data_IF_219850300556
#
_entry.id   IF_219850300556
#
_cell.length_a   1.000
_cell.length_b   1.000
_cell.length_c   1.000
_cell.angle_alpha   90.00
_cell.angle_beta   90.00
_cell.angle_gamma   90.00
#
_symmetry.space_group_name_H-M   'P 1'
#
loop_
_entity.id
_entity.type
_entity.pdbx_description
1 polymer ?
#
# COMPACT_ATOMS: atom_id res chain seq x y z
N UNK A 1 -0.60 -30.06 -24.78
CA UNK A 1 0.53 -31.27 -23.47
C UNK A 1 2.03 -29.88 -24.25
N UNK A 2 2.26 -29.32 -24.87
CA UNK A 2 3.71 -28.35 -25.55
C UNK A 2 3.24 -27.62 -24.24
N UNK A 3 2.48 -26.06 -24.36
CA UNK A 3 2.44 -25.34 -23.02
C UNK A 3 2.19 -25.74 -21.83
N UNK A 4 1.86 -26.64 -21.83
CA UNK A 4 1.88 -27.08 -19.97
C UNK A 4 3.29 -27.59 -19.58
N UNK A 5 3.80 -27.89 -20.87
CA UNK A 5 5.47 -28.96 -20.34
C UNK A 5 5.97 -27.69 -20.03
N UNK A 6 6.31 -26.28 -21.60
CA UNK A 6 6.90 -25.37 -21.27
C UNK A 6 6.54 -24.85 -20.03
N UNK A 7 5.65 -24.50 -19.47
CA UNK A 7 5.10 -24.12 -17.90
C UNK A 7 5.90 -25.01 -17.02
N UNK A 8 5.79 -26.00 -16.65
CA UNK A 8 6.09 -26.94 -15.82
C UNK A 8 7.83 -26.66 -16.23
N UNK A 9 8.54 -26.53 -17.00
CA UNK A 9 9.46 -26.78 -16.89
C UNK A 9 10.25 -25.14 -16.51
N UNK A 10 9.65 -24.11 -17.22
CA UNK A 10 9.93 -22.59 -16.33
C UNK A 10 10.09 -22.39 -15.30
N UNK A 11 8.28 -22.36 -14.68
CA UNK A 11 7.93 -22.08 -13.48
C UNK A 11 8.40 -23.31 -12.30
N UNK A 12 8.61 -24.56 -12.49
CA UNK A 12 8.65 -25.13 -11.21
C UNK A 12 7.50 -26.25 -11.20
N UNK A 13 7.09 -27.17 -10.93
CA UNK A 13 5.66 -28.37 -10.09
C UNK A 13 5.26 -27.58 -9.21
N UNK A 14 5.85 -26.58 -8.36
CA UNK A 14 5.02 -25.90 -7.27
C UNK A 14 4.06 -24.73 -8.07
N UNK A 15 4.44 -24.39 -8.76
CA UNK A 15 3.84 -23.07 -10.02
C UNK A 15 2.66 -23.50 -10.01
N UNK A 16 2.97 -24.84 -11.35
CA UNK A 16 2.22 -25.49 -11.85
C UNK A 16 0.89 -25.69 -10.91
N UNK A 17 1.25 -26.54 -10.04
CA UNK A 17 -0.24 -27.30 -9.32
C UNK A 17 -0.47 -26.25 -8.45
N UNK A 18 0.05 -25.20 -7.70
CA UNK A 18 -0.80 -23.97 -6.90
C UNK A 18 -1.69 -23.44 -8.47
N UNK A 19 -1.50 -23.08 -9.37
CA UNK A 19 -2.39 -22.14 -10.74
C UNK A 19 -2.94 -23.08 -10.86
N UNK A 20 -3.20 -24.54 -11.03
CA UNK A 20 -4.42 -25.18 -11.61
C UNK A 20 -5.22 -25.43 -10.85
N UNK A 21 -4.48 -25.43 -8.90
CA UNK A 21 -5.42 -25.95 -8.06
C UNK A 21 -6.23 -24.32 -7.88
N UNK A 22 -5.69 -23.28 -8.08
CA UNK A 22 -6.41 -21.86 -7.97
C UNK A 22 -7.14 -22.06 -9.07
N UNK A 23 -7.07 -22.08 -10.32
CA UNK A 23 -7.79 -22.27 -11.46
C UNK A 23 -9.40 -23.37 -10.81
N UNK A 24 -9.23 -24.28 -10.42
CA UNK A 24 -10.03 -25.48 -10.18
C UNK A 24 -10.98 -24.16 -9.15
N UNK A 25 -10.23 -23.88 -8.10
CA UNK A 25 -11.32 -23.21 -6.96
C UNK A 25 -11.88 -22.19 -7.67
N UNK A 26 -11.41 -21.80 -8.28
CA UNK A 26 -12.28 -19.96 -9.35
C UNK A 26 -13.39 -20.51 -10.14
N UNK A 27 -13.39 -21.53 -10.63
CA UNK A 27 -14.25 -22.60 -11.18
C UNK A 27 -15.11 -23.29 -11.02
N UNK A 28 -14.77 -23.70 -9.42
CA UNK A 28 -16.07 -24.57 -8.86
C UNK A 28 -16.29 -23.79 -7.97
N UNK A 29 -16.62 -22.46 -7.87
CA UNK A 29 -16.89 -21.68 -6.81
C UNK A 29 -16.22 -21.21 -5.21
N UNK A 30 -15.48 -22.62 -5.18
CA UNK A 30 -14.36 -22.52 -3.71
C UNK A 30 -13.79 -21.73 -3.28
N UNK A 31 -13.13 -20.78 -4.82
CA UNK A 31 -13.09 -19.45 -4.18
C UNK A 31 -13.42 -18.36 -3.23
N UNK A 32 -14.68 -18.38 -4.47
CA UNK A 32 -15.63 -17.42 -4.01
C UNK A 32 -16.48 -17.45 -2.81
N UNK A 33 -16.49 -18.68 -1.91
CA UNK A 33 -16.66 -18.91 -0.46
C UNK A 33 -16.05 -19.19 0.31
N UNK A 34 -14.69 -18.83 -0.36
CA UNK A 34 -13.62 -18.07 0.93
C UNK A 34 -13.96 -16.50 1.01
N UNK A 35 -13.97 -16.02 0.17
CA UNK A 35 -13.79 -14.57 0.23
C UNK A 35 -15.74 -14.18 0.32
N UNK A 36 -16.39 -13.87 1.63
CA UNK A 36 -17.62 -13.80 1.64
C UNK A 36 -17.67 -12.16 1.43
N UNK A 37 -18.68 -12.01 0.52
CA UNK A 37 -19.52 -10.50 0.57
C UNK A 37 -20.42 -10.38 1.77
N UNK A 38 -20.01 -8.70 1.75
CA UNK A 38 -20.87 -8.37 2.93
C UNK A 38 -20.97 -8.93 4.36
N UNK A 39 -20.07 -9.58 4.85
CA UNK A 39 -19.86 -10.23 5.85
C UNK A 39 -20.86 -9.35 7.22
N UNK A 40 -21.26 -9.43 8.30
CA UNK A 40 -22.05 -8.86 9.47
C UNK A 40 -20.92 -7.95 10.01
N UNK A 41 -21.23 -6.97 10.18
CA UNK A 41 -20.54 -5.71 11.13
C UNK A 41 -19.82 -6.57 12.18
N UNK A 42 -18.40 -6.21 12.57
CA UNK A 42 -17.79 -6.24 14.22
C UNK A 42 -17.17 -5.47 14.18
N UNK A 43 -17.48 -5.01 15.81
CA UNK A 43 -16.61 -4.21 16.56
C UNK A 43 -15.40 -5.51 17.50
N UNK A 44 -14.17 -4.57 16.67
CA UNK A 44 -13.10 -4.98 17.60
C UNK A 44 -12.64 -4.62 18.72
N UNK A 45 -12.78 -3.07 19.01
CA UNK A 45 -11.84 -2.24 19.58
C UNK A 45 -12.76 -0.98 19.90
N UNK A 46 -12.75 -0.09 21.00
CA UNK A 46 -13.00 1.38 20.90
C UNK A 46 -12.30 2.43 20.62
N UNK A 47 -12.25 3.53 20.19
CA UNK A 47 -11.67 4.48 20.02
C UNK A 47 -10.86 4.53 21.03
N UNK A 48 -10.97 4.78 22.21
CA UNK A 48 -10.43 5.02 23.58
C UNK A 48 -9.63 3.67 23.80
N UNK A 49 -10.02 2.18 23.23
CA UNK A 49 -8.85 1.60 23.87
C UNK A 49 -7.99 1.15 23.03
N UNK A 50 -7.85 1.68 21.93
CA UNK A 50 -6.83 2.11 20.61
C UNK A 50 -5.84 3.03 20.56
N UNK A 51 -6.61 3.87 21.10
CA UNK A 51 -5.74 4.87 21.54
C UNK A 51 -4.87 4.66 22.94
N UNK A 52 -5.24 3.50 23.71
CA UNK A 52 -4.39 3.52 24.87
C UNK A 52 -3.67 2.36 24.65
N UNK A 53 -3.85 2.12 23.27
CA UNK A 53 -2.65 0.82 23.11
C UNK A 53 -1.35 1.71 23.09
N UNK A 54 -0.32 0.38 23.51
CA UNK A 54 1.50 0.55 23.87
C UNK A 54 1.86 0.36 22.49
N UNK A 55 1.37 0.83 21.31
CA UNK A 55 2.47 0.22 20.07
C UNK A 55 2.48 1.70 19.56
N UNK A 56 3.88 2.03 19.14
CA UNK A 56 4.57 3.16 18.65
C UNK A 56 4.83 3.07 16.92
N UNK A 57 4.19 4.12 16.92
CA UNK A 57 4.29 4.25 14.97
C UNK A 57 5.14 5.50 14.97
N UNK A 58 5.54 5.91 13.60
CA UNK A 58 5.85 7.36 13.00
C UNK A 58 6.30 8.33 13.95
N UNK A 59 5.22 8.36 15.04
CA UNK A 59 4.96 9.70 15.40
C UNK A 59 3.74 9.30 16.70
N UNK A 60 3.25 9.85 17.59
CA UNK A 60 2.33 9.75 18.31
C UNK A 60 0.74 10.36 18.06
N UNK A 61 1.13 11.53 17.12
CA UNK A 61 0.07 12.57 16.83
C UNK A 61 0.21 13.50 15.79
N UNK A 62 -0.05 14.22 15.07
CA UNK A 62 0.02 15.37 14.39
C UNK A 62 0.93 16.10 15.78
N UNK A 63 0.01 16.38 16.69
CA UNK A 63 0.70 17.35 17.49
C UNK A 63 1.95 16.70 18.43
N UNK A 64 2.61 15.78 17.91
CA UNK A 64 3.97 15.24 18.97
C UNK A 64 5.04 15.97 17.75
N UNK A 65 4.43 16.26 16.28
CA UNK A 65 5.58 16.46 15.15
C UNK A 65 6.07 18.00 15.68
N UNK A 66 7.62 17.78 15.75
CA UNK A 66 8.51 19.34 15.84
C UNK A 66 8.28 20.06 14.83
N UNK A 67 8.14 21.31 15.36
CA UNK A 67 7.85 22.47 14.66
C UNK A 67 8.98 22.83 14.57
N UNK A 68 9.46 22.94 12.83
CA UNK A 68 11.22 22.82 12.50
C UNK A 68 11.76 22.59 11.17
N UNK A 69 10.74 21.77 10.24
CA UNK A 69 10.60 21.32 8.69
C UNK A 69 9.95 22.75 8.14
N UNK A 70 11.03 23.97 7.83
CA UNK A 70 10.31 24.70 7.07
C UNK A 70 10.25 24.26 5.33
N UNK A 71 9.63 24.45 4.62
CA UNK A 71 9.76 24.56 3.25
C UNK A 71 10.48 25.67 2.28
N UNK A 72 10.75 25.70 1.71
CA UNK A 72 11.37 26.99 0.65
C UNK A 72 10.22 26.99 -0.09
N UNK A 73 9.87 28.63 -0.23
CA UNK A 73 8.64 29.22 -1.01
C UNK A 73 8.35 28.77 -2.24
N UNK A 74 9.51 27.67 -2.91
CA UNK A 74 9.10 27.00 -4.23
C UNK A 74 8.26 25.73 -3.64
N UNK A 75 8.81 25.08 -2.52
CA UNK A 75 8.18 24.00 -2.28
C UNK A 75 6.55 24.15 -1.89
N UNK A 76 6.58 25.04 -0.95
CA UNK A 76 5.79 25.56 -0.21
C UNK A 76 4.62 26.02 -1.18
N UNK A 77 4.59 26.48 -2.60
CA UNK A 77 4.01 27.02 -3.48
C UNK A 77 3.35 25.72 -4.42
N UNK A 78 4.29 24.88 -4.34
CA UNK A 78 4.15 23.54 -5.29
C UNK A 78 2.99 22.51 -4.47
N UNK A 79 3.09 22.69 -3.11
CA UNK A 79 2.06 22.25 -1.83
C UNK A 79 1.11 22.49 -2.01
N UNK A 80 0.48 24.12 -2.12
CA UNK A 80 -0.41 24.78 -2.43
C UNK A 80 -1.05 24.07 -3.26
N UNK A 81 -0.31 24.62 -5.39
CA UNK A 81 -1.02 23.78 -6.15
C UNK A 81 -2.05 22.35 -5.92
N UNK A 82 -0.93 21.42 -5.45
CA UNK A 82 -1.27 19.99 -5.44
C UNK A 82 -2.51 19.54 -4.60
N UNK A 83 -3.14 20.80 -3.27
CA UNK A 83 -4.01 21.04 -2.69
C UNK A 83 -4.98 21.55 -3.51
N UNK A 84 -4.63 22.44 -4.47
CA UNK A 84 -5.92 23.34 -5.32
C UNK A 84 -6.40 22.74 -6.19
N UNK A 85 -5.52 21.68 -7.00
CA UNK A 85 -5.93 20.30 -7.61
C UNK A 85 -6.82 19.46 -7.04
N UNK A 86 -6.56 18.69 -5.68
CA UNK A 86 -7.20 17.83 -5.39
C UNK A 86 -8.64 18.80 -5.10
N UNK A 87 -8.70 19.98 -4.46
CA UNK A 87 -9.85 20.52 -4.50
C UNK A 87 -10.83 20.99 -5.07
N UNK A 88 -10.30 20.74 -6.47
CA UNK A 88 -11.27 21.10 -7.81
C UNK A 88 -11.53 19.76 -8.66
N UNK A 89 -11.22 18.59 -7.41
CA UNK A 89 -11.55 17.09 -8.04
C UNK A 89 -10.29 16.26 -8.74
N UNK A 90 -9.29 17.04 -8.77
CA UNK A 90 -8.30 16.63 -9.89
C UNK A 90 -7.38 15.75 -8.97
N UNK A 91 -6.94 14.46 -9.35
CA UNK A 91 -5.96 14.16 -8.83
C UNK A 91 -4.49 13.37 -9.50
N UNK A 92 -3.10 13.76 -9.32
CA UNK A 92 -2.15 13.96 -9.66
C UNK A 92 -1.87 11.74 -10.15
N UNK A 93 -2.17 11.23 -10.97
CA UNK A 93 -2.08 10.01 -10.81
C UNK A 93 -0.96 9.84 -11.75
N UNK A 94 -0.18 8.18 -11.02
CA UNK A 94 1.44 7.71 -11.62
C UNK A 94 2.19 8.88 -12.06
N UNK A 95 2.20 9.32 -10.87
CA UNK A 95 3.32 10.86 -10.55
C UNK A 95 3.06 11.42 -11.92
N UNK A 96 2.76 11.87 -12.77
CA UNK A 96 2.76 12.49 -13.89
C UNK A 96 1.37 13.09 -14.32
N UNK A 97 0.79 13.05 -13.92
CA UNK A 97 -0.54 13.41 -14.96
C UNK A 97 -1.81 13.80 -13.88
N UNK A 98 -2.30 14.67 -14.05
CA UNK A 98 -3.86 14.91 -13.41
C UNK A 98 -5.39 14.60 -14.06
N UNK A 99 -6.21 13.45 -13.15
CA UNK A 99 -7.62 13.71 -13.97
C UNK A 99 -8.07 13.88 -13.53
N UNK A 100 -9.08 14.20 -13.76
CA UNK A 100 -10.49 13.91 -13.11
C UNK A 100 -11.18 13.29 -12.40
N UNK A 101 -11.42 12.53 -11.04
CA UNK A 101 -11.58 11.79 -10.56
C UNK A 101 -13.28 11.55 -9.53
N UNK A 102 -14.47 11.00 -9.98
CA UNK A 102 -15.75 11.76 -9.73
C UNK A 102 -16.17 10.68 -8.52
N UNK A 103 -15.43 9.81 -8.96
CA UNK A 103 -16.15 8.90 -7.31
C UNK A 103 -14.88 7.50 -7.52
N UNK A 104 -14.97 6.75 -6.94
CA UNK A 104 -14.18 4.84 -6.67
C UNK A 104 -14.30 4.19 -8.18
N UNK A 105 -14.75 3.73 -8.50
CA UNK A 105 -15.10 3.16 -9.55
C UNK A 105 -15.16 2.93 -11.01
N UNK A 106 -14.83 4.34 -11.32
CA UNK A 106 -15.36 4.85 -12.86
C UNK A 106 -13.45 4.80 -12.92
N UNK A 107 -13.37 4.54 -14.34
CA UNK A 107 -12.26 4.64 -14.91
C UNK A 107 -11.64 5.99 -15.63
N UNK A 108 -11.23 6.98 -15.02
CA UNK A 108 -11.25 8.54 -15.41
C UNK A 108 -9.98 8.43 -16.84
N UNK A 109 -9.34 7.89 -17.59
CA UNK A 109 -8.91 7.46 -18.37
C UNK A 109 -10.59 7.45 -19.97
N UNK A 110 -11.17 6.49 -19.36
CA UNK A 110 -12.29 6.81 -20.75
C UNK A 110 -13.39 6.32 -20.57
N UNK A 111 -13.84 6.86 -18.76
CA UNK A 111 -15.03 6.83 -18.13
C UNK A 111 -15.71 5.31 -18.12
N UNK A 112 -15.74 4.38 -18.15
CA UNK A 112 -15.67 2.99 -17.85
C UNK A 112 -15.95 3.10 -16.48
N UNK A 113 -17.39 2.37 -16.02
CA UNK A 113 -18.04 2.82 -14.45
C UNK A 113 -17.86 1.00 -13.96
N UNK A 114 -17.05 0.54 -13.10
CA UNK A 114 -17.21 -0.97 -12.38
C UNK A 114 -18.16 -1.21 -12.02
N UNK A 115 -18.66 -2.72 -11.97
CA UNK A 115 -19.80 -3.07 -11.14
C UNK A 115 -19.12 -3.33 -9.57
N UNK A 116 -19.52 -2.35 -8.91
CA UNK A 116 -19.43 -2.43 -6.89
C UNK A 116 -19.49 -3.63 -6.49
N UNK A 117 -20.62 -4.44 -7.23
CA UNK A 117 -21.52 -5.81 -6.39
C UNK A 117 -20.75 -6.72 -6.99
N UNK A 118 -19.99 -6.77 -7.93
CA UNK A 118 -19.64 -8.07 -8.42
C UNK A 118 -18.44 -8.71 -7.89
N UNK A 119 -18.19 -9.98 -7.67
CA UNK A 119 -17.50 -10.45 -6.78
C UNK A 119 -16.15 -10.56 -7.51
N UNK A 120 -15.19 -10.10 -6.58
CA UNK A 120 -13.71 -9.67 -7.00
C UNK A 120 -13.12 -10.54 -8.09
N UNK A 121 -13.67 -11.63 -7.91
CA UNK A 121 -13.04 -13.31 -8.27
C UNK A 121 -13.49 -12.92 -9.91
N UNK A 122 -14.83 -12.68 -10.61
CA UNK A 122 -15.38 -12.17 -11.48
C UNK A 122 -14.86 -10.76 -12.13
N UNK A 123 -13.82 -10.50 -12.03
CA UNK A 123 -13.61 -8.44 -12.42
C UNK A 123 -12.41 -9.18 -13.07
N UNK A 124 -12.48 -9.07 -14.32
CA UNK A 124 -11.52 -9.24 -15.64
C UNK A 124 -9.96 -8.47 -15.09
N UNK A 125 -9.19 -9.30 -15.13
CA UNK A 125 -7.77 -8.51 -15.35
C UNK A 125 -7.79 -7.39 -16.41
N UNK A 126 -8.16 -8.20 -17.64
CA UNK A 126 -7.62 -7.40 -18.80
C UNK A 126 -8.74 -7.52 -19.85
N UNK A 127 -9.59 -5.87 -19.89
CA UNK A 127 -10.82 -5.80 -20.29
C UNK A 127 -10.47 -4.65 -21.34
N UNK A 128 -10.25 -5.19 -22.67
CA UNK A 128 -10.49 -3.92 -23.64
C UNK A 128 -11.41 -2.29 -23.61
N UNK A 129 -12.60 -2.98 -23.14
CA UNK A 129 -13.67 -2.11 -22.92
C UNK A 129 -13.15 -1.25 -21.35
N UNK A 130 -13.19 -1.85 -20.42
CA UNK A 130 -13.10 -1.52 -19.01
C UNK A 130 -11.23 -0.67 -19.09
N UNK A 131 -10.49 -0.88 -19.68
CA UNK A 131 -8.94 -0.58 -19.71
C UNK A 131 -8.24 -0.72 -18.64
N UNK A 132 -7.04 -0.39 -18.40
CA UNK A 132 -6.25 -0.64 -17.57
C UNK A 132 -7.18 -0.39 -16.25
N UNK A 133 -7.26 -1.43 -14.90
CA UNK A 133 -7.89 -1.17 -13.67
C UNK A 133 -7.15 -0.74 -12.84
N UNK A 134 -6.07 -0.03 -13.30
CA UNK A 134 -4.93 0.74 -12.49
C UNK A 134 -5.63 2.11 -12.48
N UNK A 135 -6.34 2.59 -13.51
CA UNK A 135 -6.79 3.93 -13.09
C UNK A 135 -7.98 3.87 -11.73
N UNK A 136 -8.60 2.60 -11.59
CA UNK A 136 -9.29 3.06 -10.49
C UNK A 136 -8.45 2.80 -9.28
N UNK A 137 -7.38 1.88 -9.28
CA UNK A 137 -6.36 1.38 -8.09
C UNK A 137 -6.03 2.74 -7.53
N UNK A 138 -5.49 3.52 -8.55
CA UNK A 138 -4.95 4.81 -7.87
C UNK A 138 -5.10 5.44 -6.96
N UNK A 139 -6.37 5.79 -6.77
CA UNK A 139 -7.45 6.64 -6.22
C UNK A 139 -7.53 5.63 -4.97
N UNK A 140 -7.91 4.81 -5.06
CA UNK A 140 -7.84 3.88 -3.99
C UNK A 140 -7.06 3.43 -3.11
N UNK A 141 -5.53 3.68 -3.73
CA UNK A 141 -4.23 3.36 -2.79
C UNK A 141 -3.99 4.43 -1.85
N UNK A 142 -5.03 5.55 -1.83
CA UNK A 142 -4.83 6.81 -0.93
C UNK A 142 -3.75 7.53 -0.94
N UNK A 143 -2.57 7.33 -1.92
CA UNK A 143 -1.42 8.32 -1.69
C UNK A 143 -1.83 9.96 -1.57
N UNK A 144 -3.17 9.87 -2.05
CA UNK A 144 -3.78 11.58 -1.88
C UNK A 144 -3.67 12.36 -0.72
N UNK A 145 -3.79 11.39 -0.10
CA UNK A 145 -4.14 11.78 2.03
C UNK A 145 -2.37 12.65 2.02
N UNK A 146 -1.11 12.04 1.69
CA UNK A 146 0.20 12.47 1.77
C UNK A 146 0.36 14.10 1.55
N UNK A 147 0.12 14.89 0.26
CA UNK A 147 -0.42 16.28 0.07
C UNK A 147 -1.25 16.64 1.00
N UNK A 148 -2.61 16.35 1.29
CA UNK A 148 -3.17 16.87 2.76
C UNK A 148 -2.52 16.96 3.91
N UNK A 149 -1.89 15.83 4.29
CA UNK A 149 -1.01 15.83 5.38
C UNK A 149 -0.03 17.13 5.73
N UNK A 150 0.33 17.36 4.37
CA UNK A 150 1.37 18.00 4.31
C UNK A 150 0.91 19.28 4.58
N UNK A 151 -0.16 19.87 4.18
CA UNK A 151 -1.04 21.01 3.98
C UNK A 151 -1.47 21.42 5.36
N UNK A 152 -1.58 20.35 6.34
CA UNK A 152 -1.60 20.44 7.97
C UNK A 152 -0.75 20.64 8.19
N UNK A 153 0.48 19.74 8.43
CA UNK A 153 1.46 20.18 8.84
C UNK A 153 2.47 21.66 8.42
N UNK A 154 2.48 22.28 7.73
CA UNK A 154 3.22 23.26 6.90
C UNK A 154 2.57 24.24 6.16
N UNK A 155 1.46 24.36 6.11
CA UNK A 155 -0.03 25.17 5.92
C UNK A 155 -0.58 25.81 7.11
N UNK A 156 -0.75 25.22 7.61
CA UNK A 156 -2.05 25.19 9.37
C UNK A 156 -3.22 24.85 8.83
N UNK A 157 -3.44 23.51 7.74
CA UNK A 157 -4.74 23.37 7.49
C UNK A 157 -5.22 22.77 8.25
N UNK A 158 -6.85 22.30 8.08
CA UNK A 158 -7.02 20.79 8.99
C UNK A 158 -7.98 20.13 7.78
N UNK A 159 -7.45 19.12 7.19
CA UNK A 159 -7.80 18.28 6.77
C UNK A 159 -8.82 17.04 6.97
N UNK A 160 -8.52 16.98 8.31
CA UNK A 160 -8.82 15.93 9.01
C UNK A 160 -10.51 14.88 8.64
N UNK A 161 -11.42 16.12 8.85
CA UNK A 161 -12.69 15.84 8.37
C UNK A 161 -12.94 14.87 6.87
N UNK A 162 -12.34 16.37 5.64
CA UNK A 162 -12.07 15.43 4.46
C UNK A 162 -11.39 14.11 4.39
N UNK A 163 -10.23 13.48 5.28
CA UNK A 163 -9.49 12.51 4.81
C UNK A 163 -10.47 11.42 5.73
N UNK A 164 -11.02 11.35 6.61
CA UNK A 164 -11.69 10.37 6.85
C UNK A 164 -13.21 10.43 6.24
N UNK A 165 -14.05 11.72 6.08
CA UNK A 165 -14.86 11.12 4.36
C UNK A 165 -14.44 10.61 3.57
N UNK A 166 -13.63 10.69 2.85
CA UNK A 166 -13.14 10.00 1.94
C UNK A 166 -12.69 8.46 2.38
N UNK A 167 -11.99 8.30 3.10
CA UNK A 167 -12.07 6.98 4.09
C UNK A 167 -13.53 6.16 3.90
N UNK A 168 -14.39 6.83 4.60
CA UNK A 168 -15.66 6.42 4.87
C UNK A 168 -16.80 6.06 2.99
N UNK A 169 -17.07 7.09 2.43
CA UNK A 169 -17.11 7.02 1.13
C UNK A 169 -16.68 6.14 0.39
N UNK A 170 -15.17 5.87 0.25
CA UNK A 170 -14.51 4.47 -0.18
C UNK A 170 -15.13 3.55 0.47
N UNK A 171 -15.27 3.15 1.42
CA UNK A 171 -16.05 1.87 2.43
C UNK A 171 -17.40 1.67 1.92
N UNK A 172 -17.97 2.92 1.82
CA UNK A 172 -19.68 3.07 1.20
C UNK A 172 -19.86 2.57 -0.23
N UNK A 173 -18.53 2.66 -0.88
CA UNK A 173 -18.82 2.71 -2.42
C UNK A 173 -18.10 0.93 -2.60
N UNK A 174 -17.59 0.12 -1.84
CA UNK A 174 -16.84 -0.66 -2.21
C UNK A 174 -16.94 -1.63 -1.11
N UNK A 175 -18.53 -2.58 -1.46
CA UNK A 175 -18.74 -3.50 -0.67
C UNK A 175 -17.52 -4.21 -0.07
N UNK A 176 -17.19 -5.41 1.05
CA UNK A 176 -16.38 -6.08 1.19
C UNK A 176 -16.51 -7.29 0.26
N UNK A 177 -15.05 -7.50 -0.16
CA UNK A 177 -14.27 -8.96 -1.12
C UNK A 177 -15.15 -8.53 -2.47
N UNK A 178 -15.99 -7.55 -3.16
CA UNK A 178 -16.69 -7.12 -4.28
C UNK A 178 -15.91 -5.80 -5.14
N UNK A 179 -16.18 -5.57 -6.15
CA UNK A 179 -15.67 -4.79 -7.01
C UNK A 179 -14.11 -4.56 -7.81
N UNK A 180 -13.69 -3.72 -8.41
CA UNK A 180 -11.99 -3.82 -8.84
C UNK A 180 -11.42 -3.61 -7.52
N UNK A 181 -11.85 -2.61 -6.34
CA UNK A 181 -10.78 -2.56 -5.25
C UNK A 181 -10.60 -3.69 -4.43
N UNK A 182 -10.75 -4.91 -5.15
CA UNK A 182 -10.72 -5.81 -3.70
C UNK A 182 -10.03 -6.93 -4.85
N UNK A 183 -9.47 -6.62 -6.36
CA UNK A 183 -9.09 -7.69 -7.06
C UNK A 183 -7.76 -7.90 -6.74
N UNK A 184 -6.56 -7.06 -6.12
CA UNK A 184 -5.07 -7.15 -6.38
C UNK A 184 -5.25 -6.79 -4.63
N UNK A 185 -4.59 -7.99 -3.91
CA UNK A 185 -3.91 -7.63 -2.57
C UNK A 185 -3.05 -6.89 -2.30
N UNK A 186 -2.00 -6.29 -2.89
CA UNK A 186 -1.05 -5.38 -3.31
C UNK A 186 -1.81 -3.92 -2.95
N UNK A 187 -3.07 -3.73 -3.70
CA UNK A 187 -3.31 -2.61 -3.29
C UNK A 187 -4.17 -2.04 -2.32
N UNK A 188 -4.99 -3.36 -1.68
CA UNK A 188 -5.42 -3.77 -0.23
C UNK A 188 -4.46 -3.14 0.80
N UNK A 189 -3.05 -3.63 1.21
CA UNK A 189 -2.10 -3.82 1.51
C UNK A 189 -1.97 -1.99 1.54
N UNK A 190 -1.46 -1.88 -0.21
CA UNK A 190 -0.90 0.14 0.14
C UNK A 190 -2.14 1.13 1.00
N UNK A 191 -3.43 0.71 0.85
CA UNK A 191 -4.41 1.52 1.27
C UNK A 191 -4.88 1.45 2.61
N UNK A 192 -4.52 0.04 3.44
CA UNK A 192 -4.41 -0.49 4.69
C UNK A 192 -3.21 0.26 5.27
N UNK A 193 -2.11 0.69 4.60
CA UNK A 193 -0.74 1.58 5.26
C UNK A 193 -1.05 2.70 5.30
N UNK A 194 -1.47 3.21 4.15
CA UNK A 194 -2.53 5.00 4.00
C UNK A 194 -3.24 5.37 5.21
N UNK A 195 -4.47 4.28 5.00
CA UNK A 195 -5.41 4.87 6.09
C UNK A 195 -4.28 4.43 7.44
N UNK A 196 -3.38 3.20 8.11
CA UNK A 196 -2.75 3.52 9.08
C UNK A 196 -2.25 4.74 9.08
N UNK A 197 -1.42 5.17 8.14
CA UNK A 197 -0.86 6.68 8.65
C UNK A 197 -1.67 7.47 9.21
N UNK A 198 -2.92 7.74 8.34
CA UNK A 198 -3.81 8.95 8.19
C UNK A 198 -4.10 9.02 10.25
N UNK A 199 -4.83 7.45 10.38
CA UNK A 199 -5.21 6.89 11.77
C UNK A 199 -4.40 7.73 12.92
N UNK A 200 -3.70 7.42 12.37
CA UNK A 200 -2.20 7.83 13.46
C UNK A 200 -1.56 9.18 13.36
N UNK A 201 -1.86 10.07 12.08
CA UNK A 201 -1.86 11.38 12.36
C UNK A 201 -3.13 11.71 12.79
N UNK A 202 -4.21 11.80 12.31
CA UNK A 202 -5.43 12.44 13.03
C UNK A 202 -5.98 11.66 14.29
N UNK A 203 -5.10 11.15 14.70
CA UNK A 203 -5.51 10.36 16.50
C UNK A 203 -6.41 11.25 16.96
N UNK A 204 -6.02 12.50 17.60
CA UNK A 204 -6.52 13.28 18.60
C UNK A 204 -7.78 13.90 17.99
N UNK A 205 -7.84 13.79 16.57
CA UNK A 205 -8.86 14.99 15.78
C UNK A 205 -10.49 14.47 16.42
N UNK A 206 -11.65 15.34 16.26
CA UNK A 206 -12.40 15.36 16.55
C UNK A 206 -13.23 14.58 15.77
N UNK A 207 -12.96 14.50 14.33
CA UNK A 207 -13.38 13.81 13.02
C UNK A 207 -13.31 12.65 12.68
N UNK A 208 -12.23 11.66 13.95
CA UNK A 208 -11.87 10.90 14.56
C UNK A 208 -13.23 10.32 15.23
N UNK A 209 -14.42 10.04 14.96
CA UNK A 209 -15.69 9.87 15.70
C UNK A 209 -15.52 8.04 16.40
N UNK A 210 -15.68 7.71 16.83
CA UNK A 210 -16.56 6.60 17.65
C UNK A 210 -16.86 5.46 16.61
N UNK A 211 -17.97 5.89 15.43
CA UNK A 211 -18.59 5.29 14.62
C UNK A 211 -17.81 5.20 13.87
N UNK A 212 -16.82 6.31 13.24
CA UNK A 212 -16.39 6.01 11.93
C UNK A 212 -15.05 4.88 12.30
N UNK A 213 -14.33 5.30 13.24
CA UNK A 213 -13.43 4.46 13.71
C UNK A 213 -13.64 2.88 13.58
N UNK A 214 -14.86 2.03 14.24
CA UNK A 214 -15.42 0.48 14.58
C UNK A 214 -15.61 0.85 12.79
N UNK A 215 -16.13 1.43 11.63
CA UNK A 215 -16.46 1.38 10.51
C UNK A 215 -15.24 0.82 9.81
N UNK A 216 -14.00 1.70 9.95
CA UNK A 216 -12.91 1.81 9.40
C UNK A 216 -12.11 0.36 9.98
N UNK A 217 -12.44 0.07 11.40
CA UNK A 217 -11.48 -1.15 11.85
C UNK A 217 -12.29 -2.67 11.17
N UNK A 218 -13.68 -2.16 10.84
CA UNK A 218 -14.20 -3.70 10.33
C UNK A 218 -14.34 -3.99 9.01
N UNK A 219 -13.74 -2.99 7.92
CA UNK A 219 -13.35 -2.93 7.07
C UNK A 219 -11.88 -3.25 7.03
N UNK A 220 -10.74 -2.65 7.77
CA UNK A 220 -9.54 -2.71 7.36
C UNK A 220 -9.42 -4.35 8.00
N UNK A 221 -10.14 -4.72 9.11
CA UNK A 221 -10.10 -6.27 9.28
C UNK A 221 -10.22 -7.43 7.96
N UNK A 222 -11.34 -6.91 7.16
CA UNK A 222 -11.83 -7.99 6.31
C UNK A 222 -10.66 -7.64 4.88
N UNK A 223 -10.20 -6.96 5.00
CA UNK A 223 -9.10 -6.07 3.86
C UNK A 223 -7.59 -7.70 4.20
N UNK A 224 -7.64 -7.16 5.77
CA UNK A 224 -6.70 -8.05 6.05
C UNK A 224 -6.71 -9.82 6.00
N UNK A 225 -7.79 -9.60 6.14
CA UNK A 225 -8.72 -11.36 6.05
C UNK A 225 -8.22 -11.50 4.61
N UNK A 226 -8.32 -11.05 3.58
CA UNK A 226 -8.42 -10.96 2.06
C UNK A 226 -6.90 -11.49 1.93
N UNK A 227 -6.34 -10.18 2.23
CA UNK A 227 -4.84 -10.46 2.23
C UNK A 227 -4.33 -11.76 2.26
N UNK A 228 -4.52 -12.22 3.83
CA UNK A 228 -4.18 -13.53 4.37
C UNK A 228 -4.70 -14.86 3.14
N UNK A 229 -6.09 -14.54 3.17
CA UNK A 229 -6.66 -15.92 2.43
C UNK A 229 -5.65 -15.90 1.10
N UNK A 230 -5.43 -14.99 0.46
CA UNK A 230 -4.85 -14.82 -0.73
C UNK A 230 -3.28 -14.66 -0.70
N UNK A 231 -2.72 -14.72 -0.04
CA UNK A 231 -1.30 -13.81 0.20
C UNK A 231 -0.47 -15.66 -0.76
N UNK A 232 -0.75 -16.55 -1.04
CA UNK A 232 0.16 -17.85 -1.63
C UNK A 232 -0.18 -17.22 -3.46
N UNK A 233 -1.13 -16.16 -3.71
CA UNK A 233 -1.48 -15.96 -5.22
C UNK A 233 0.27 -14.86 -5.68
N UNK A 234 0.41 -13.71 -4.78
CA UNK A 234 1.34 -13.00 -4.67
C UNK A 234 3.38 -13.95 -4.60
N UNK A 235 2.76 -14.54 -3.60
CA UNK A 235 4.14 -15.54 -3.15
C UNK A 235 4.76 -16.40 -4.28
N UNK A 236 3.46 -17.11 -4.80
CA UNK A 236 3.83 -18.09 -5.55
C UNK A 236 3.77 -17.72 -7.34
N UNK A 237 2.63 -17.09 -7.59
CA UNK A 237 2.28 -17.04 -9.28
C UNK A 237 2.54 -15.37 -9.20
N UNK A 238 2.48 -14.41 -8.66
CA UNK A 238 2.79 -13.18 -8.91
C UNK A 238 4.17 -12.50 -7.99
N UNK A 239 5.58 -13.24 -7.50
CA UNK A 239 6.23 -13.15 -6.92
C UNK A 239 7.15 -12.36 -6.86
N UNK A 240 7.20 -10.81 -6.80
CA UNK A 240 7.67 -9.33 -6.93
C UNK A 240 7.50 -8.41 -5.84
N UNK A 241 7.57 -7.33 -6.07
CA UNK A 241 7.01 -6.47 -5.10
C UNK A 241 5.89 -6.80 -4.43
N UNK A 242 4.93 -7.10 -4.97
CA UNK A 242 3.29 -7.74 -4.67
C UNK A 242 3.65 -8.34 -3.17
N UNK A 243 4.24 -9.12 -3.33
CA UNK A 243 4.72 -10.30 -2.54
C UNK A 243 5.34 -9.47 -0.82
N UNK A 244 6.23 -8.65 -1.21
CA UNK A 244 6.49 -7.81 -0.37
C UNK A 244 5.86 -7.09 0.46
N UNK A 245 4.94 -6.37 -0.26
CA UNK A 245 3.97 -5.11 0.18
C UNK A 245 2.73 -5.75 0.82
N UNK A 246 2.45 -6.97 0.68
CA UNK A 246 1.54 -8.30 1.35
C UNK A 246 1.99 -8.50 3.14
N UNK A 247 2.95 -8.99 2.67
CA UNK A 247 3.34 -9.82 3.63
C UNK A 247 4.02 -8.81 4.97
N UNK A 248 5.00 -7.19 4.30
CA UNK A 248 4.46 -6.30 5.34
C UNK A 248 3.42 -6.09 5.90
N UNK A 249 2.26 -5.71 5.03
CA UNK A 249 1.08 -5.27 5.42
C UNK A 249 0.57 -5.93 6.80
N UNK A 250 0.74 -7.37 6.28
CA UNK A 250 0.01 -8.53 7.70
C UNK A 250 0.64 -8.48 8.73
N UNK A 251 2.17 -8.07 8.90
CA UNK A 251 3.38 -7.98 10.13
C UNK A 251 2.63 -6.78 10.54
N UNK A 252 2.81 -5.32 10.01
CA UNK A 252 2.49 -4.31 10.44
C UNK A 252 1.11 -4.31 10.85
N UNK A 253 0.31 -4.67 10.36
CA UNK A 253 -1.38 -4.94 11.00
C UNK A 253 -1.46 -5.35 12.24
N UNK A 254 -0.84 -6.79 12.40
CA UNK A 254 -0.55 -7.76 13.41
C UNK A 254 -0.30 -7.14 14.20
N UNK A 255 0.83 -6.04 14.25
CA UNK A 255 1.66 -5.25 14.68
C UNK A 255 0.66 -4.34 15.85
N UNK A 256 0.18 -3.38 14.84
CA UNK A 256 -0.36 -2.28 15.32
C UNK A 256 -1.87 -2.85 15.73
N UNK A 257 -2.16 -3.23 15.72
CA UNK A 257 -4.06 -3.56 16.08
C UNK A 257 -3.71 -4.59 16.19
N UNK A 258 -3.20 -5.16 17.72
CA UNK A 258 -3.35 -6.31 18.26
C UNK A 258 -4.82 -7.27 18.99
N UNK A 259 -5.63 -6.06 18.67
CA UNK A 259 -6.67 -6.63 19.15
C UNK A 259 -8.00 -7.35 17.91
N UNK A 260 -7.33 -7.68 17.14
CA UNK A 260 -7.80 -8.36 15.77
C UNK A 260 -7.80 -9.87 16.54
N UNK A 261 -8.66 -10.50 16.31
CA UNK A 261 -8.51 -12.16 16.67
C UNK A 261 -7.54 -12.85 15.78
N UNK A 262 -7.04 -12.72 14.42
CA UNK A 262 -5.84 -13.00 13.64
C UNK A 262 -4.66 -12.51 14.13
N UNK A 263 -4.42 -10.95 15.13
CA UNK A 263 -3.13 -10.29 14.73
C UNK A 263 -1.80 -10.64 15.34
N UNK A 264 -1.91 -11.86 15.82
CA UNK A 264 -0.89 -12.37 16.19
C UNK A 264 -0.64 -13.34 15.00
N UNK A 265 -1.60 -14.27 14.74
CA UNK A 265 -0.88 -14.93 13.55
C UNK A 265 -0.40 -14.29 12.14
N UNK A 266 -1.12 -12.94 11.93
CA UNK A 266 -0.83 -11.83 10.74
C UNK A 266 1.02 -11.43 11.28
N UNK A 267 1.18 -11.50 12.28
CA UNK A 267 2.29 -10.15 12.68
C UNK A 267 3.66 -11.44 12.41
N UNK A 268 3.04 -12.70 13.18
CA UNK A 268 4.02 -14.00 13.03
C UNK A 268 4.47 -14.48 11.46
N UNK A 269 3.21 -14.81 10.35
CA UNK A 269 3.82 -14.88 9.27
C UNK A 269 3.69 -14.04 8.63
N UNK A 270 3.78 -12.91 8.76
CA UNK A 270 3.87 -11.73 7.59
C UNK A 270 5.32 -11.51 7.72
N UNK A 271 5.72 -11.40 9.24
CA UNK A 271 6.78 -11.02 9.62
C UNK A 271 8.13 -12.10 8.56
N UNK A 272 7.55 -13.55 9.47
CA UNK A 272 8.42 -14.74 8.60
C UNK A 272 8.26 -14.39 7.24
N UNK A 273 7.18 -14.07 6.33
CA UNK A 273 7.59 -13.92 4.79
C UNK A 273 7.83 -13.05 4.29
N UNK A 274 8.22 -11.92 5.34
CA UNK A 274 8.82 -10.49 4.22
C UNK A 274 10.27 -10.73 4.52
N UNK A 275 10.82 -11.87 5.38
CA UNK A 275 12.27 -11.82 5.88
C UNK A 275 12.88 -13.11 4.50
N UNK A 276 11.71 -13.73 4.07
CA UNK A 276 12.03 -14.69 3.29
C UNK A 276 11.61 -13.70 1.59
N UNK A 277 11.08 -12.93 1.27
CA UNK A 277 11.15 -12.45 0.48
C UNK A 277 12.12 -11.23 -0.17
N UNK A 278 12.16 -10.38 1.18
CA UNK A 278 13.71 -9.54 1.07
C UNK A 278 14.50 -10.23 0.92
N UNK A 279 15.23 -11.58 1.41
CA UNK A 279 16.55 -12.42 0.85
C UNK A 279 16.27 -13.44 -0.36
N UNK A 280 15.19 -13.28 -0.93
CA UNK A 280 15.12 -13.95 -2.26
C UNK A 280 14.99 -12.53 -3.14
N UNK A 281 14.21 -11.59 -3.27
CA UNK A 281 14.46 -10.54 -3.92
C UNK A 281 15.40 -9.22 -4.24
N UNK A 282 16.08 -9.22 -3.06
CA UNK A 282 17.19 -8.72 -3.69
C UNK A 282 18.54 -9.34 -3.34
N UNK A 283 19.26 -9.43 -4.21
CA UNK A 283 20.62 -9.87 -4.29
C UNK A 283 21.37 -9.69 -3.76
N UNK A 284 22.50 -10.56 -3.06
CA UNK A 284 23.58 -9.92 -2.66
C UNK A 284 24.06 -8.53 -2.78
N UNK A 285 24.48 -8.21 -4.20
CA UNK A 285 25.03 -6.53 -4.47
C UNK A 285 23.90 -5.17 -4.24
N UNK A 286 22.98 -5.99 -3.27
CA UNK A 286 21.67 -5.28 -3.50
C UNK A 286 20.88 -5.20 -4.87
N UNK A 287 21.00 -5.58 -5.62
CA UNK A 287 20.02 -5.55 -7.05
C UNK A 287 19.03 -5.86 -6.97
N UNK A 288 17.78 -5.96 -7.26
CA UNK A 288 16.74 -6.48 -7.00
C UNK A 288 16.05 -7.32 -8.38
N UNK A 289 15.44 -8.05 -7.69
CA UNK A 289 14.61 -9.13 -8.99
C UNK A 289 13.87 -8.96 -10.01
N UNK A 290 12.95 -7.50 -10.17
CA UNK A 290 12.21 -6.90 -10.90
C UNK A 290 12.96 -5.80 -12.16
N UNK A 291 14.42 -5.79 -11.99
CA UNK A 291 15.21 -5.35 -13.03
C UNK A 291 14.82 -3.84 -13.35
N UNK A 292 13.72 -3.33 -12.63
CA UNK A 292 13.26 -1.80 -12.22
C UNK A 292 13.77 -1.01 -11.35
N UNK A 293 13.74 0.42 -11.34
CA UNK A 293 14.46 1.35 -10.45
C UNK A 293 13.32 2.03 -9.67
N UNK A 294 12.29 2.05 -10.35
CA UNK A 294 10.93 2.55 -9.92
C UNK A 294 10.46 0.82 -8.87
N UNK A 295 10.59 0.59 -9.38
CA UNK A 295 10.00 -1.01 -8.47
C UNK A 295 11.14 -1.01 -7.35
N UNK A 296 12.24 -1.14 -7.20
CA UNK A 296 13.23 -0.86 -6.18
C UNK A 296 12.91 -0.02 -4.98
N UNK A 297 12.90 1.01 -5.66
CA UNK A 297 12.07 2.08 -4.80
C UNK A 297 10.98 2.18 -4.35
N UNK A 298 9.72 1.02 -4.39
CA UNK A 298 8.85 0.89 -3.52
C UNK A 298 9.23 0.10 -2.40
N UNK A 299 10.35 -1.32 -3.30
CA UNK A 299 11.04 -2.07 -1.85
C UNK A 299 11.65 -0.99 -0.52
N UNK A 300 12.01 0.14 -1.60
CA UNK A 300 12.95 1.19 -0.45
C UNK A 300 12.08 1.62 0.60
N UNK A 301 10.91 2.18 0.17
CA UNK A 301 9.67 2.79 1.22
C UNK A 301 9.26 1.55 1.77
N UNK A 302 8.99 0.17 1.45
CA UNK A 302 8.77 -0.65 2.28
C UNK A 302 9.87 -0.98 3.25
N UNK A 303 10.47 -1.03 2.99
CA UNK A 303 12.10 -1.24 3.91
C UNK A 303 12.14 -0.42 5.36
N UNK A 304 12.25 0.78 4.77
CA UNK A 304 11.94 2.48 5.59
C UNK A 304 10.80 1.79 6.79
N UNK A 305 9.55 1.66 6.48
CA UNK A 305 8.18 1.18 7.24
C UNK A 305 8.68 -0.13 8.10
N UNK A 306 9.16 -0.86 7.62
CA UNK A 306 9.62 -2.49 7.83
C UNK A 306 10.47 -1.84 9.74
N UNK A 307 11.42 -1.82 8.91
CA UNK A 307 12.73 -1.25 9.77
C UNK A 307 12.13 -0.54 10.98
N UNK A 308 12.41 0.78 10.85
CA UNK A 308 11.65 1.44 11.07
C UNK A 308 10.49 1.62 12.95
N UNK A 309 9.30 0.89 12.05
CA UNK A 309 8.57 0.00 12.93
C UNK A 309 8.29 -0.92 13.60
N UNK A 310 9.38 -1.96 13.36
CA UNK A 310 9.87 -2.82 14.18
C UNK A 310 11.01 -2.54 14.84
N UNK A 311 11.72 -0.95 15.25
CA UNK A 311 12.58 -1.00 16.47
C UNK A 311 11.83 -0.15 17.37
N UNK A 312 11.04 0.53 16.39
CA UNK A 312 9.94 1.62 17.48
C UNK A 312 9.07 0.28 18.01
N UNK A 313 8.77 -0.50 18.07
CA UNK A 313 8.20 -1.46 18.77
C UNK A 313 8.72 -2.94 19.70
N UNK A 314 9.98 -2.28 19.84
CA UNK A 314 11.01 -3.09 20.46
C UNK A 314 11.30 -5.03 19.79
N UNK A 315 11.03 -5.03 18.63
CA UNK A 315 11.35 -5.79 17.52
C UNK A 315 12.24 -5.70 16.51
N UNK A 316 12.65 -6.54 15.83
CA UNK A 316 13.83 -6.57 15.01
C UNK A 316 13.53 -7.85 13.74
N UNK A 317 14.18 -7.26 13.12
CA UNK A 317 14.32 -8.78 11.65
C UNK A 317 15.33 -9.06 11.79
N UNK A 318 16.00 -10.46 11.10
CA UNK A 318 16.77 -11.10 10.58
C UNK A 318 17.92 -10.16 10.36
N UNK A 319 19.05 -10.26 10.42
CA UNK A 319 20.16 -9.69 10.14
C UNK A 319 20.00 -9.49 8.49
N UNK A 320 19.87 -10.65 7.46
CA UNK A 320 19.99 -10.63 6.50
C UNK A 320 19.02 -9.33 5.71
N UNK A 321 17.78 -8.99 6.37
CA UNK A 321 16.86 -7.75 6.07
C UNK A 321 17.80 -6.67 5.69
N UNK A 322 18.27 -6.15 6.75
CA UNK A 322 19.26 -5.47 7.24
C UNK A 322 20.30 -4.96 6.37
N UNK A 323 21.38 -6.37 5.88
CA UNK A 323 22.51 -6.47 5.13
C UNK A 323 21.82 -6.20 3.61
N UNK A 324 20.46 -6.42 3.22
CA UNK A 324 19.98 -6.41 1.77
C UNK A 324 19.57 -4.40 1.59
N UNK A 325 18.97 -4.21 2.91
CA UNK A 325 18.46 -2.93 2.67
C UNK A 325 19.79 -2.40 2.29
N UNK A 326 20.93 -2.15 3.44
CA UNK A 326 21.76 -1.59 2.93
C UNK A 326 22.84 -1.69 1.68
N UNK A 327 22.58 -2.81 1.53
CA UNK A 327 23.23 -3.02 -0.27
C UNK A 327 22.44 -2.54 -1.23
N UNK A 328 20.94 -2.54 -0.97
CA UNK A 328 19.86 -1.77 -1.90
C UNK A 328 20.22 -0.11 -1.85
N UNK A 329 20.82 0.58 -0.54
CA UNK A 329 20.93 1.96 -0.55
C UNK A 329 22.31 2.21 -1.56
N UNK A 330 22.99 1.01 -1.30
CA UNK A 330 24.70 1.46 -1.65
C UNK A 330 24.06 1.19 -3.35
N UNK A 331 23.88 0.37 -3.68
CA UNK A 331 23.37 -0.05 -5.25
C UNK A 331 22.49 1.26 -6.24
N UNK A 332 21.49 1.44 -5.61
CA UNK A 332 20.93 2.81 -5.80
C UNK A 332 21.40 4.25 -5.54
N UNK A 333 22.65 4.31 -4.80
CA UNK A 333 23.29 5.34 -4.42
C UNK A 333 24.32 5.54 -5.59
N UNK A 334 24.80 4.40 -5.35
CA UNK A 334 25.74 4.34 -7.16
C UNK A 334 25.22 4.79 -8.43
N UNK A 335 23.98 4.47 -9.11
CA UNK A 335 23.19 4.20 -9.72
C UNK A 335 22.17 6.07 -9.62
N UNK A 336 22.71 6.75 -9.24
CA UNK A 336 21.99 7.84 -8.78
C UNK A 336 22.93 9.19 -9.19
N UNK A 337 22.39 10.02 -10.16
CA UNK A 337 22.92 11.30 -10.81
C UNK A 337 22.71 12.15 -9.56
N UNK A 338 24.37 12.60 -9.32
CA UNK A 338 24.52 13.47 -8.07
C UNK A 338 24.15 15.02 -7.73
N UNK A 339 23.38 15.73 -9.16
CA UNK A 339 22.96 16.97 -9.11
C UNK A 339 21.51 16.70 -8.87
N UNK A 340 20.92 15.93 -9.44
CA UNK A 340 19.21 15.99 -9.70
C UNK A 340 19.08 14.64 -8.77
N UNK A 341 19.40 13.77 -8.13
CA UNK A 341 18.79 12.82 -7.59
C UNK A 341 18.01 11.81 -7.82
N UNK A 342 18.49 12.02 -9.52
CA UNK A 342 17.71 11.02 -10.27
C UNK A 342 18.12 9.59 -10.22
N UNK A 343 17.98 8.55 -10.88
CA UNK A 343 18.02 7.59 -11.36
C UNK A 343 17.87 7.11 -12.98
N UNK A 344 18.37 6.25 -13.53
CA UNK A 344 18.34 6.24 -14.84
C UNK A 344 16.66 5.07 -15.05
N UNK A 345 16.04 6.01 -16.05
CA UNK A 345 14.82 4.57 -15.88
C UNK A 345 15.00 3.21 -16.78
N UNK A 346 15.56 2.80 -15.82
CA UNK A 346 16.02 1.10 -16.17
C UNK A 346 14.45 0.38 -15.83
N UNK A 347 14.10 -0.46 -16.50
CA UNK A 347 13.06 -1.45 -16.08
C UNK A 347 11.49 -0.70 -16.40
N UNK A 348 10.90 -1.78 -15.97
CA UNK A 348 9.28 -1.08 -15.64
C UNK A 348 9.03 0.25 -14.87
N UNK A 349 8.18 1.19 -15.44
CA UNK A 349 7.65 2.28 -14.75
C UNK A 349 6.78 2.74 -14.70
N UNK A 350 5.70 2.62 -13.69
CA UNK A 350 3.95 3.23 -14.16
C UNK A 350 4.22 4.06 -12.88
N UNK A 351 5.26 4.72 -12.37
CA UNK A 351 5.37 6.24 -11.79
C UNK A 351 4.84 6.29 -10.13
N UNK A 352 5.09 4.39 -9.68
CA UNK A 352 4.72 4.03 -8.41
C UNK A 352 5.38 4.86 -7.07
N UNK A 353 4.72 5.87 -6.55
CA UNK A 353 5.00 6.45 -4.85
C UNK A 353 3.94 6.09 -4.63
N UNK A 354 4.00 5.63 -3.32
CA UNK A 354 2.81 5.24 -2.65
C UNK A 354 2.81 5.97 -1.44
N UNK A 355 4.32 6.64 -0.43
CA UNK A 355 4.63 7.69 0.79
C UNK A 355 5.02 8.90 0.48
N UNK A 356 4.80 9.31 -0.50
CA UNK A 356 5.12 11.19 -0.57
C UNK A 356 5.12 11.68 0.29
N UNK A 357 6.36 12.11 1.02
CA UNK A 357 6.19 12.81 2.04
C UNK A 357 7.04 14.26 2.14
N UNK A 358 7.37 14.59 0.71
CA UNK A 358 8.14 15.85 0.32
C UNK A 358 7.19 16.04 -1.12
N UNK A 359 7.90 17.04 -1.78
CA UNK A 359 7.17 17.80 -3.10
C UNK A 359 8.39 17.53 -3.78
N UNK A 360 9.23 17.05 -3.63
CA UNK A 360 10.46 16.91 -4.48
C UNK A 360 10.06 15.92 -6.04
N UNK A 361 10.15 16.33 -7.06
CA UNK A 361 9.59 15.60 -8.13
C UNK A 361 10.06 14.12 -8.35
N UNK A 362 8.76 13.12 -9.01
CA UNK A 362 8.81 11.83 -8.52
C UNK A 362 10.35 11.11 -9.03
N UNK A 363 11.24 11.96 -9.88
CA UNK A 363 12.65 11.06 -10.49
C UNK A 363 13.27 11.30 -9.57
N UNK A 364 13.03 12.11 -8.54
CA UNK A 364 14.06 12.39 -7.03
C UNK A 364 14.47 11.07 -6.03
N UNK A 365 15.28 10.31 -6.65
CA UNK A 365 15.10 9.40 -5.05
C UNK A 365 15.85 9.46 -3.93
N UNK A 366 16.10 10.81 -3.72
CA UNK A 366 16.88 11.29 -2.62
C UNK A 366 15.70 11.33 -1.44
N UNK A 367 14.59 11.44 -1.57
CA UNK A 367 13.47 11.63 -0.09
C UNK A 367 13.95 10.02 0.38
N UNK A 368 13.17 9.14 -0.48
CA UNK A 368 13.36 7.85 -0.03
C UNK A 368 14.50 7.52 0.37
N UNK A 369 16.03 7.46 -0.39
CA UNK A 369 16.59 6.61 -0.39
C UNK A 369 17.74 7.14 1.54
N UNK A 370 17.49 8.80 1.50
CA UNK A 370 17.67 9.41 3.02
C UNK A 370 16.79 8.98 3.77
N UNK A 371 15.41 8.87 4.00
CA UNK A 371 14.11 7.68 4.90
C UNK A 371 14.54 6.65 5.36
N UNK A 372 15.45 5.48 3.93
CA UNK A 372 15.87 4.42 4.92
C UNK A 372 17.06 4.59 5.72
N UNK A 373 17.92 5.74 5.25
CA UNK A 373 19.36 5.23 5.65
C UNK A 373 19.35 4.57 7.70
N UNK A 374 20.55 3.62 7.69
CA UNK A 374 20.46 2.67 8.45
C UNK A 374 22.15 2.75 9.25
#
# INVERSE_FOLDING_TARGET
MKKVLNILTNMGPRYVAFRLWYEVRRRTGLLKAAFPTQPPSKTYSSLAAWKKLHVRFFFEAKESLAEGMKLSEEERQKLVDQLNEYRQGRLLMFSATYYEVTDWLTNPSNGYRYDANKHWTDIPDLSPVAGDIKYVWEKSRFAFLYPLIRGDFHLGENNAETVFQEIESWIDANPINCGPNWRCSQEISLRVLNWTFALHYYKNSSALTEARFEKIMNVLYWQMRHVEENIHFSRIAVRNNHAITETLALYLVGLLYPFFPEAPRWKQRGKKWFEEEIAYQIYEDGTFLQFSMNYHRVVIQLLTWAIRLSELNDESFSERVYHRAKASLQFLRACQDTQTGWLPNYGNNDGALFFPLNVAHYRDYRPQLSALEL
#
